data_IF_060518478812
#
_entry.id   IF_060518478812
#
_cell.length_a   1.000
_cell.length_b   1.000
_cell.length_c   1.000
_cell.angle_alpha   90.00
_cell.angle_beta   90.00
_cell.angle_gamma   90.00
#
_symmetry.space_group_name_H-M   'P 1'
#
loop_
_entity.id
_entity.type
_entity.pdbx_description
1 polymer ?
#
# COMPACT_ATOMS: atom_id res chain seq x y z
N UNK A 1 -0.65 -5.05 19.33
CA UNK A 1 0.95 -4.82 18.33
C UNK A 1 2.17 -3.96 18.66
N UNK A 2 1.48 -3.14 17.52
CA UNK A 2 2.38 -1.32 18.58
C UNK A 2 1.56 -0.67 18.95
N UNK A 3 2.32 0.51 19.92
CA UNK A 3 1.50 1.27 20.67
C UNK A 3 2.12 2.36 21.05
N UNK A 4 2.04 3.75 20.40
CA UNK A 4 2.39 5.13 21.34
C UNK A 4 1.49 5.75 22.16
N UNK A 5 2.29 6.33 23.25
CA UNK A 5 1.40 6.82 24.00
C UNK A 5 2.68 8.26 24.36
N UNK A 6 1.93 9.40 23.84
CA UNK A 6 2.12 10.38 23.62
C UNK A 6 3.89 10.92 23.46
N UNK A 7 4.04 10.16 22.31
CA UNK A 7 4.97 10.27 21.84
C UNK A 7 5.55 11.87 21.21
N UNK A 8 6.75 12.13 21.58
CA UNK A 8 7.14 13.31 20.86
C UNK A 8 8.99 12.84 20.57
N UNK A 9 9.06 13.67 19.63
CA UNK A 9 10.37 13.57 18.86
C UNK A 9 10.90 14.52 18.69
N UNK A 10 12.20 15.40 19.20
CA UNK A 10 12.48 16.75 19.44
C UNK A 10 13.89 16.94 18.65
N UNK A 11 14.03 18.17 17.83
CA UNK A 11 15.74 18.54 17.16
C UNK A 11 15.67 19.94 17.49
N UNK A 12 16.53 20.16 18.70
CA UNK A 12 16.76 21.00 18.71
C UNK A 12 15.29 21.92 19.19
N UNK A 13 15.27 23.13 18.80
CA UNK A 13 13.93 23.84 18.82
C UNK A 13 12.34 23.14 18.34
N UNK A 14 13.12 22.42 17.40
CA UNK A 14 11.70 22.02 16.39
C UNK A 14 10.98 20.57 16.99
N UNK A 15 9.88 20.47 17.19
CA UNK A 15 9.13 19.17 17.15
C UNK A 15 9.05 18.72 16.07
N UNK A 16 9.70 17.18 15.50
CA UNK A 16 9.39 16.48 14.05
C UNK A 16 8.40 16.00 14.70
N UNK A 17 7.71 15.38 16.08
CA UNK A 17 6.51 14.67 15.88
C UNK A 17 5.95 15.25 17.60
N UNK A 18 5.13 15.40 18.19
CA UNK A 18 4.41 16.46 19.09
C UNK A 18 3.38 15.66 19.04
N UNK A 19 3.41 14.77 20.64
CA UNK A 19 2.27 14.28 21.50
C UNK A 19 1.58 13.34 20.71
N UNK A 20 1.72 12.18 19.88
CA UNK A 20 1.52 11.19 18.81
C UNK A 20 0.66 10.15 19.43
N UNK A 21 -0.48 9.68 20.07
CA UNK A 21 -0.47 8.68 20.70
C UNK A 21 -2.08 7.65 19.20
N UNK A 22 -1.75 6.87 19.05
CA UNK A 22 -2.64 5.18 18.74
C UNK A 22 -1.62 4.20 18.74
N UNK A 23 -2.54 3.11 17.77
CA UNK A 23 -2.38 1.58 17.93
C UNK A 23 -2.62 1.49 16.63
N UNK A 24 -1.56 0.44 16.76
CA UNK A 24 -1.37 -0.48 15.46
C UNK A 24 -1.46 -2.05 15.93
N UNK A 25 -2.91 -2.78 15.15
CA UNK A 25 -3.14 -3.59 15.84
C UNK A 25 -2.39 -4.84 14.86
N UNK A 26 -2.34 -6.16 15.85
CA UNK A 26 -1.33 -7.20 14.65
C UNK A 26 -3.03 -7.52 13.13
N UNK A 27 -1.64 -7.85 12.06
CA UNK A 27 -2.01 -8.08 10.81
C UNK A 27 -2.53 -7.04 10.18
N UNK A 28 -2.76 -6.15 10.31
CA UNK A 28 -2.83 -4.78 10.23
C UNK A 28 -2.35 -3.97 9.31
N UNK A 29 -2.53 -3.37 7.85
CA UNK A 29 -1.68 -2.46 7.22
C UNK A 29 -2.17 -1.75 7.64
N UNK A 30 -1.28 -0.92 8.58
CA UNK A 30 -1.34 0.33 8.71
C UNK A 30 -0.03 1.78 7.88
N UNK A 31 -1.28 2.63 7.00
CA UNK A 31 -0.10 3.56 6.73
C UNK A 31 -0.13 4.96 7.06
N UNK A 32 1.13 5.45 7.42
CA UNK A 32 0.97 7.02 7.66
C UNK A 32 1.62 7.81 6.60
N UNK A 33 0.78 8.79 6.42
CA UNK A 33 0.72 9.67 5.43
C UNK A 33 0.49 11.02 5.67
N UNK A 34 0.70 12.26 4.57
CA UNK A 34 0.88 13.49 5.33
C UNK A 34 1.57 14.49 4.29
N UNK A 35 1.66 15.80 4.38
CA UNK A 35 2.91 16.31 3.84
C UNK A 35 4.48 16.14 3.62
N UNK A 36 5.19 16.62 3.33
CA UNK A 36 6.77 16.46 3.39
C UNK A 36 7.20 17.22 4.57
N UNK A 37 7.89 16.66 5.30
CA UNK A 37 8.45 16.77 6.57
C UNK A 37 7.54 16.68 7.89
N UNK A 38 6.48 16.21 7.74
CA UNK A 38 5.25 16.27 8.71
C UNK A 38 5.56 15.33 9.89
N UNK A 39 6.64 14.12 9.78
CA UNK A 39 7.26 13.69 10.69
C UNK A 39 6.88 12.16 10.41
N UNK A 40 6.64 11.41 9.23
CA UNK A 40 6.24 10.47 8.85
C UNK A 40 7.33 9.11 9.13
N UNK A 41 8.60 9.48 8.59
CA UNK A 41 9.52 8.48 8.66
C UNK A 41 10.34 9.07 9.81
N UNK A 42 10.45 9.97 10.25
CA UNK A 42 10.47 9.72 12.23
C UNK A 42 9.72 8.67 12.94
N UNK A 43 8.35 9.14 12.43
CA UNK A 43 7.78 7.85 13.39
C UNK A 43 7.96 6.62 12.99
N UNK A 44 8.29 6.66 11.87
CA UNK A 44 8.52 5.04 11.24
C UNK A 44 10.11 4.31 12.20
N UNK A 45 10.88 5.29 11.89
CA UNK A 45 12.50 5.01 12.34
C UNK A 45 11.99 4.85 14.05
N UNK A 46 11.26 5.85 14.90
CA UNK A 46 11.38 5.61 16.62
C UNK A 46 11.01 4.06 16.42
N UNK A 47 9.87 3.64 15.40
CA UNK A 47 9.34 1.86 16.01
C UNK A 47 10.32 0.88 16.17
N UNK A 48 11.37 1.14 15.40
CA UNK A 48 12.52 0.00 15.57
C UNK A 48 13.94 0.79 16.04
N UNK A 49 13.70 1.69 16.95
CA UNK A 49 14.96 2.45 17.78
C UNK A 49 15.92 3.20 16.29
N UNK A 50 15.68 3.29 15.40
CA UNK A 50 16.70 3.80 14.55
C UNK A 50 16.80 5.07 14.68
N UNK A 51 15.72 6.04 15.63
CA UNK A 51 15.75 7.14 15.82
C UNK A 51 15.28 7.17 17.28
N UNK A 52 16.16 7.40 18.58
CA UNK A 52 15.13 7.83 19.84
C UNK A 52 14.16 8.66 19.87
N UNK A 53 13.19 8.15 20.85
CA UNK A 53 12.36 9.26 20.68
C UNK A 53 12.41 10.20 22.62
N UNK A 54 11.78 11.31 21.67
CA UNK A 54 12.43 12.06 23.00
C UNK A 54 11.61 12.52 24.88
N UNK A 55 10.07 12.33 24.56
CA UNK A 55 9.39 11.87 25.08
C UNK A 55 7.94 11.24 25.21
N UNK A 56 7.19 10.66 26.24
CA UNK A 56 6.07 9.09 25.83
C UNK A 56 7.37 7.79 25.75
N UNK A 57 5.92 6.75 25.45
CA UNK A 57 6.27 5.49 25.18
C UNK A 57 6.17 4.97 23.85
N UNK A 58 7.03 3.76 23.49
CA UNK A 58 6.45 2.99 22.20
C UNK A 58 6.29 1.95 23.04
N UNK A 59 5.47 0.84 22.91
CA UNK A 59 5.32 -0.76 22.99
C UNK A 59 5.08 -1.09 21.90
N UNK A 60 5.93 -2.58 22.03
CA UNK A 60 6.06 -4.17 21.13
C UNK A 60 5.45 -4.73 21.81
N UNK A 61 4.43 -5.53 21.36
CA UNK A 61 3.59 -6.79 22.12
C UNK A 61 4.03 -6.46 23.59
N UNK A 62 2.93 -5.27 24.21
CA UNK A 62 2.76 -4.16 25.42
C UNK A 62 4.06 -4.43 26.53
N UNK A 63 5.01 -4.43 25.86
CA UNK A 63 6.47 -4.15 26.30
C UNK A 63 6.91 -2.60 25.68
N UNK A 64 7.27 -1.66 26.67
CA UNK A 64 7.98 -0.89 25.96
C UNK A 64 9.51 -1.06 25.33
N UNK A 65 9.36 -0.24 23.95
CA UNK A 65 10.82 -0.95 23.29
C UNK A 65 12.16 -0.41 23.97
N UNK A 66 12.09 0.34 25.20
CA UNK A 66 13.27 0.43 25.48
C UNK A 66 14.08 -0.44 26.59
N UNK A 67 13.15 -1.55 26.83
CA UNK A 67 13.64 -2.39 27.71
C UNK A 67 13.45 -3.77 26.60
N UNK A 68 13.62 -3.67 25.61
CA UNK A 68 14.00 -4.36 24.75
C UNK A 68 16.05 -5.06 24.15
N UNK A 69 16.72 -5.80 24.12
CA UNK A 69 17.95 -5.55 23.46
C UNK A 69 17.54 -5.19 22.01
N UNK A 70 18.36 -3.94 21.60
CA UNK A 70 18.13 -3.80 20.22
C UNK A 70 18.31 -4.79 18.92
N UNK A 71 19.13 -5.83 19.35
CA UNK A 71 19.32 -6.60 18.02
C UNK A 71 18.18 -7.49 18.16
N UNK A 72 17.57 -8.11 19.19
CA UNK A 72 16.63 -8.99 19.27
C UNK A 72 15.28 -8.50 18.54
N UNK A 73 15.21 -7.30 19.06
CA UNK A 73 13.54 -6.74 18.57
C UNK A 73 13.87 -6.20 17.24
N UNK A 74 14.76 -5.77 16.69
CA UNK A 74 14.96 -6.02 14.98
C UNK A 74 15.26 -6.71 14.44
N UNK A 75 15.49 -8.44 15.05
CA UNK A 75 14.94 -9.36 14.65
C UNK A 75 13.46 -9.67 13.58
N UNK A 76 12.35 -8.71 15.01
CA UNK A 76 11.08 -9.16 14.74
C UNK A 76 10.85 -8.23 14.03
N UNK A 77 11.42 -7.11 13.63
CA UNK A 77 11.39 -5.98 12.48
C UNK A 77 11.67 -6.13 11.21
N UNK A 78 11.02 -6.18 10.12
CA UNK A 78 11.33 -6.45 8.56
C UNK A 78 11.80 -4.70 8.59
N UNK A 79 12.54 -4.37 7.87
CA UNK A 79 12.80 -2.59 7.26
C UNK A 79 12.87 -2.56 5.62
N UNK A 80 12.05 -2.14 5.02
CA UNK A 80 12.42 -1.59 3.35
C UNK A 80 12.72 -0.03 3.56
N UNK A 81 13.58 0.04 3.25
CA UNK A 81 14.40 1.32 2.98
C UNK A 81 13.50 2.22 1.64
N UNK A 82 13.49 3.67 1.68
CA UNK A 82 13.17 4.12 0.66
C UNK A 82 13.73 3.97 -0.82
N UNK A 83 15.79 4.15 -0.53
CA UNK A 83 16.34 3.57 -1.53
C UNK A 83 16.65 1.99 -1.60
N UNK A 84 16.57 1.40 -2.51
CA UNK A 84 16.16 -0.23 -2.79
C UNK A 84 17.64 -0.71 -1.87
N UNK A 85 18.86 0.08 -1.76
CA UNK A 85 19.75 -0.78 -0.58
C UNK A 85 20.00 -2.16 -0.54
N UNK A 86 20.25 -2.71 -1.68
CA UNK A 86 20.90 -4.20 -1.99
C UNK A 86 22.18 -4.08 -1.91
N UNK A 87 22.82 -5.27 -1.56
CA UNK A 87 24.51 -4.95 -1.26
C UNK A 87 25.08 -5.49 -3.01
N UNK A 88 25.39 -4.27 -3.58
CA UNK A 88 25.78 -4.42 -4.62
C UNK A 88 26.97 -5.74 -5.59
N UNK A 89 27.56 -5.95 -4.11
CA UNK A 89 28.92 -7.23 -4.49
C UNK A 89 28.24 -8.71 -4.07
N UNK A 90 27.09 -8.87 -3.41
CA UNK A 90 26.10 -10.26 -3.16
C UNK A 90 25.61 -10.48 -3.84
N UNK A 91 25.05 -11.43 -4.31
CA UNK A 91 24.21 -11.99 -5.20
C UNK A 91 22.69 -11.80 -4.78
N UNK A 92 21.56 -12.21 -4.97
CA UNK A 92 20.57 -12.03 -5.12
C UNK A 92 19.91 -13.08 -3.77
N UNK A 93 20.63 -14.39 -3.81
CA UNK A 93 20.25 -15.35 -2.56
C UNK A 93 21.07 -14.97 -1.12
N UNK A 94 22.43 -14.47 -1.47
CA UNK A 94 22.62 -13.54 -0.72
C UNK A 94 22.70 -12.43 -0.01
N UNK A 95 21.64 -11.70 -0.62
CA UNK A 95 21.27 -10.35 -0.24
C UNK A 95 19.78 -10.84 0.73
N UNK A 96 19.42 -11.63 0.40
CA UNK A 96 17.60 -12.39 0.97
C UNK A 96 18.18 -13.26 2.41
N UNK A 97 19.40 -13.79 2.31
CA UNK A 97 19.67 -14.48 3.26
C UNK A 97 20.22 -13.80 4.72
N UNK A 98 20.68 -12.84 4.54
CA UNK A 98 21.65 -12.40 5.66
C UNK A 98 20.76 -12.16 7.23
N UNK A 99 19.79 -11.64 7.32
CA UNK A 99 19.16 -11.72 8.20
C UNK A 99 18.59 -12.94 8.87
N UNK A 100 18.63 -14.60 7.89
CA UNK A 100 18.38 -15.74 8.59
C UNK A 100 19.71 -16.37 9.06
N UNK A 101 20.57 -15.84 8.12
CA UNK A 101 22.27 -16.01 8.59
C UNK A 101 22.83 -15.23 9.97
N UNK A 102 22.61 -14.24 10.04
CA UNK A 102 22.78 -13.66 11.28
C UNK A 102 22.00 -14.38 12.70
N UNK A 103 20.69 -14.94 12.33
CA UNK A 103 19.34 -15.85 13.27
C UNK A 103 19.68 -16.85 13.14
N UNK A 104 21.19 -17.21 12.54
CA UNK A 104 21.67 -18.50 12.87
C UNK A 104 20.65 -20.06 11.95
N UNK A 105 20.21 -19.75 11.15
CA UNK A 105 19.57 -20.52 10.51
C UNK A 105 19.85 -21.63 9.67
N UNK A 106 19.42 -22.55 9.29
CA UNK A 106 20.24 -24.02 8.83
C UNK A 106 20.29 -23.52 7.35
N UNK A 107 21.41 -23.94 6.90
CA UNK A 107 21.38 -23.38 5.53
C UNK A 107 20.68 -24.06 4.05
N UNK A 108 19.53 -25.29 4.67
CA UNK A 108 18.95 -25.61 3.82
C UNK A 108 17.64 -25.03 3.93
N UNK A 109 17.72 -24.58 5.23
CA UNK A 109 16.06 -23.46 5.19
C UNK A 109 16.31 -22.34 4.39
N UNK A 110 17.01 -21.73 5.05
CA UNK A 110 17.62 -20.46 4.30
C UNK A 110 17.35 -20.54 2.49
N UNK A 111 18.02 -21.86 1.93
CA UNK A 111 17.42 -21.99 0.35
C UNK A 111 16.55 -22.22 0.24
N UNK A 112 15.69 -23.19 0.87
CA UNK A 112 14.16 -22.94 0.66
C UNK A 112 13.66 -21.68 0.50
N UNK A 113 14.13 -20.94 1.70
CA UNK A 113 13.34 -19.48 2.20
C UNK A 113 13.41 -18.59 0.81
N UNK A 114 14.16 -18.84 0.24
CA UNK A 114 14.51 -17.93 -0.66
C UNK A 114 14.32 -18.16 -1.90
N UNK A 115 14.23 -19.33 -2.39
CA UNK A 115 13.30 -19.71 -3.39
C UNK A 115 12.02 -19.85 -3.25
N UNK A 116 11.22 -19.76 -1.69
CA UNK A 116 9.94 -19.85 -1.42
C UNK A 116 10.10 -18.25 -1.90
N UNK A 117 10.49 -16.82 -1.28
CA UNK A 117 10.21 -16.18 -1.41
C UNK A 117 10.74 -15.57 -3.00
N UNK A 118 11.20 -15.97 -3.25
CA UNK A 118 11.29 -15.32 -4.81
C UNK A 118 10.55 -15.38 -6.12
N UNK A 119 9.53 -16.78 -5.56
CA UNK A 119 8.42 -17.47 -6.32
C UNK A 119 8.08 -16.32 -6.23
N UNK A 120 7.10 -16.49 -4.54
CA UNK A 120 6.15 -15.47 -4.03
C UNK A 120 5.82 -14.08 -5.04
N UNK A 121 7.40 -13.54 -5.61
CA UNK A 121 7.26 -11.92 -5.80
C UNK A 121 7.68 -12.37 -7.85
N UNK A 122 6.94 -13.52 -8.44
CA UNK A 122 6.85 -13.80 -9.71
C UNK A 122 8.12 -13.69 -10.37
N UNK A 123 9.80 -13.94 -9.71
CA UNK A 123 11.06 -14.02 -9.78
C UNK A 123 11.33 -15.53 -10.15
N UNK A 124 12.01 -16.10 -10.98
CA UNK A 124 11.76 -17.37 -11.14
C UNK A 124 13.51 -18.10 -9.93
N UNK A 125 13.49 -18.90 -8.90
CA UNK A 125 14.80 -19.06 -8.17
C UNK A 125 15.61 -19.34 -9.08
N UNK A 126 15.65 -20.59 -10.07
CA UNK A 126 17.06 -21.00 -10.85
C UNK A 126 17.47 -19.51 -12.04
N UNK A 127 16.35 -18.46 -12.57
CA UNK A 127 16.93 -17.82 -12.86
C UNK A 127 17.89 -16.78 -12.53
N UNK A 128 17.34 -15.87 -11.21
CA UNK A 128 17.35 -14.90 -10.12
C UNK A 128 18.65 -15.02 -9.30
N UNK A 129 18.21 -16.14 -8.30
CA UNK A 129 19.12 -16.38 -7.01
C UNK A 129 20.60 -15.90 -7.25
N UNK A 130 21.37 -16.54 -8.37
CA UNK A 130 22.50 -16.12 -8.67
C UNK A 130 23.21 -15.15 -9.22
N UNK A 131 22.27 -14.22 -9.58
CA UNK A 131 22.35 -12.53 -10.34
C UNK A 131 22.88 -12.01 -9.23
N UNK A 132 23.64 -11.14 -9.60
CA UNK A 132 23.99 -9.25 -8.84
C UNK A 132 22.86 -8.50 -9.18
N UNK A 133 22.58 -7.46 -8.73
CA UNK A 133 21.80 -6.49 -8.16
C UNK A 133 21.80 -5.33 -9.79
N UNK A 134 23.00 -5.25 -10.39
CA UNK A 134 22.90 -4.84 -10.99
C UNK A 134 22.75 -5.26 -12.39
N UNK A 135 22.13 -6.59 -12.27
CA UNK A 135 21.57 -7.09 -13.18
C UNK A 135 20.54 -7.24 -13.52
N UNK A 136 20.02 -6.45 -12.83
CA UNK A 136 18.11 -6.45 -12.43
C UNK A 136 17.70 -5.17 -12.76
N UNK A 137 16.17 -5.19 -13.54
CA UNK A 137 15.33 -3.34 -13.47
C UNK A 137 15.36 -2.90 -11.66
N UNK A 138 14.93 -1.98 -11.43
CA UNK A 138 14.74 -1.28 -11.01
C UNK A 138 13.31 -1.59 -9.81
N UNK A 139 12.54 -1.96 -10.71
CA UNK A 139 11.43 -2.96 -10.06
C UNK A 139 11.69 -4.35 -9.60
N UNK A 140 12.32 -5.16 -9.94
CA UNK A 140 12.96 -6.30 -9.37
C UNK A 140 13.65 -6.12 -8.47
N UNK A 141 14.73 -4.63 -8.79
CA UNK A 141 15.49 -4.57 -7.25
C UNK A 141 14.67 -4.23 -6.03
N UNK A 142 13.32 -3.50 -5.99
CA UNK A 142 12.67 -3.13 -5.15
C UNK A 142 11.91 -4.59 -4.91
N UNK A 143 11.60 -5.45 -5.32
CA UNK A 143 10.78 -6.64 -5.19
C UNK A 143 11.93 -6.87 -4.14
N UNK A 144 13.22 -7.42 -4.82
CA UNK A 144 13.63 -8.21 -3.71
C UNK A 144 14.23 -7.65 -1.96
N UNK A 145 14.36 -5.71 -2.05
CA UNK A 145 14.34 -5.43 -1.30
C UNK A 145 13.05 -5.53 -0.27
N UNK A 146 12.04 -5.71 -0.64
CA UNK A 146 10.86 -6.44 -0.17
C UNK A 146 10.84 -7.42 0.61
N UNK A 147 10.79 -8.38 -0.57
CA UNK A 147 11.47 -9.81 0.08
C UNK A 147 12.40 -10.50 1.26
N UNK A 148 13.41 -9.41 1.20
CA UNK A 148 14.63 -9.29 2.31
C UNK A 148 14.17 -9.23 3.66
N UNK A 149 13.41 -7.98 3.48
CA UNK A 149 12.75 -7.64 5.02
C UNK A 149 11.76 -8.71 5.33
N UNK A 150 11.54 -9.66 4.48
CA UNK A 150 10.34 -10.79 5.23
C UNK A 150 11.41 -11.93 5.68
N UNK A 151 12.53 -12.37 5.13
CA UNK A 151 13.69 -13.28 4.48
C UNK A 151 13.44 -14.00 6.05
N UNK A 152 13.43 -13.15 7.44
CA UNK A 152 13.52 -14.04 8.71
C UNK A 152 12.28 -14.26 9.64
N UNK A 153 11.50 -13.62 8.68
CA UNK A 153 9.50 -14.45 8.99
C UNK A 153 9.51 -13.47 9.67
N UNK A 154 9.59 -12.09 9.83
CA UNK A 154 9.24 -10.65 10.66
C UNK A 154 7.80 -10.84 11.39
N UNK A 155 7.47 -10.45 12.70
CA UNK A 155 5.60 -10.47 12.93
C UNK A 155 5.37 -8.85 12.26
N UNK A 156 6.48 -8.10 12.34
CA UNK A 156 6.45 -6.57 12.11
C UNK A 156 7.09 -6.21 10.32
N UNK A 157 6.75 -5.41 9.76
CA UNK A 157 7.41 -4.77 8.49
C UNK A 157 7.18 -3.41 8.48
N UNK A 158 7.85 -2.67 8.46
CA UNK A 158 8.20 -1.20 8.13
C UNK A 158 8.65 -0.70 6.83
N UNK A 159 8.05 -0.19 6.22
CA UNK A 159 8.11 0.44 4.55
C UNK A 159 8.27 2.03 4.31
N UNK A 160 9.41 2.32 4.08
CA UNK A 160 9.66 4.21 3.95
C UNK A 160 9.58 4.31 2.72
N UNK A 161 8.51 4.64 2.32
CA UNK A 161 8.22 5.09 0.84
C UNK A 161 8.61 4.42 -0.53
N UNK A 162 8.34 2.75 -0.14
CA UNK A 162 8.94 1.84 -1.23
C UNK A 162 8.63 2.28 -2.39
N UNK A 163 8.00 2.78 -2.96
CA UNK A 163 7.52 2.58 -4.19
C UNK A 163 7.83 4.38 -5.01
N UNK A 164 8.25 5.15 -4.02
CA UNK A 164 8.96 6.32 -4.40
C UNK A 164 9.76 6.56 -6.07
N UNK A 165 10.63 5.86 -6.43
CA UNK A 165 11.43 5.20 -7.27
C UNK A 165 11.29 5.09 -8.50
N UNK A 166 10.28 4.13 -8.40
CA UNK A 166 9.61 3.58 -10.04
C UNK A 166 8.81 4.14 -10.44
N UNK A 167 8.57 3.69 -11.57
CA UNK A 167 7.48 4.23 -12.87
C UNK A 167 6.25 4.15 -12.59
N UNK A 168 5.02 4.43 -13.28
CA UNK A 168 3.86 4.67 -12.78
C UNK A 168 3.40 2.92 -12.81
N UNK A 169 4.07 2.26 -13.79
CA UNK A 169 3.55 0.73 -14.08
C UNK A 169 4.04 -0.29 -13.09
N UNK A 170 5.40 -0.02 -13.08
CA UNK A 170 5.98 -0.89 -12.01
C UNK A 170 5.75 -1.10 -10.33
N UNK A 171 4.98 0.44 -9.90
CA UNK A 171 4.47 0.93 -9.21
C UNK A 171 3.13 0.01 -8.87
N UNK A 172 2.23 0.19 -9.46
CA UNK A 172 0.89 -0.46 -9.71
C UNK A 172 1.36 -1.55 -9.04
N UNK A 173 2.23 -2.14 -10.40
CA UNK A 173 2.20 -3.99 -10.37
C UNK A 173 2.94 -4.28 -9.10
N UNK A 174 3.57 -3.48 -8.53
CA UNK A 174 4.61 -4.08 -7.20
C UNK A 174 3.16 -3.91 -6.35
N UNK A 175 2.10 -2.70 -5.94
CA UNK A 175 1.28 -2.45 -5.09
C UNK A 175 0.45 -4.16 -5.23
N UNK A 176 -0.28 -4.72 -6.18
CA UNK A 176 -0.99 -5.65 -6.06
C UNK A 176 -0.55 -6.88 -6.24
N UNK A 177 1.08 -7.03 -6.23
CA UNK A 177 2.00 -8.34 -5.60
C UNK A 177 2.14 -7.86 -4.22
N UNK A 178 1.94 -6.50 -3.26
CA UNK A 178 2.27 -6.38 -2.24
C UNK A 178 0.94 -7.25 -1.75
N UNK A 179 -0.23 -6.68 -1.60
CA UNK A 179 -1.57 -6.88 -1.51
C UNK A 179 -1.91 -8.35 -1.80
N UNK A 180 -1.29 -8.94 -2.44
CA UNK A 180 -1.54 -10.43 -2.83
C UNK A 180 -0.59 -11.32 -1.69
N UNK A 181 0.81 -10.69 -0.94
CA UNK A 181 1.76 -10.80 -0.47
C UNK A 181 1.00 -11.02 0.83
N UNK A 182 0.83 -9.70 1.30
CA UNK A 182 0.01 -9.26 2.82
C UNK A 182 -1.51 -10.36 3.12
N UNK A 183 -2.07 -10.57 1.65
CA UNK A 183 -3.69 -11.86 2.30
C UNK A 183 -3.30 -12.99 2.48
N UNK A 184 -1.81 -13.52 2.45
CA UNK A 184 -1.45 -14.53 2.47
C UNK A 184 0.02 -14.89 3.61
N UNK A 185 0.69 -13.72 4.30
CA UNK A 185 1.05 -14.10 4.97
C UNK A 185 0.92 -13.20 6.18
N UNK A 186 -0.48 -12.49 6.16
CA UNK A 186 -1.45 -11.68 7.83
C UNK A 186 -0.09 -11.21 8.53
N UNK A 187 0.77 -10.48 7.85
CA UNK A 187 2.04 -9.65 8.51
C UNK A 187 1.20 -8.15 9.24
N UNK A 188 1.66 -7.50 10.47
CA UNK A 188 1.58 -6.57 10.48
C UNK A 188 2.48 -5.37 9.47
N UNK A 189 2.14 -4.85 8.73
CA UNK A 189 2.43 -3.62 7.87
C UNK A 189 2.70 -2.34 8.38
N UNK A 190 3.64 -1.47 8.38
CA UNK A 190 3.75 -0.10 8.51
C UNK A 190 3.98 0.65 7.25
N UNK A 191 3.42 1.38 6.92
CA UNK A 191 3.76 1.62 5.16
C UNK A 191 3.90 3.58 5.77
N UNK A 192 4.68 4.06 4.95
CA UNK A 192 4.85 5.65 5.07
C UNK A 192 5.03 5.79 3.47
N UNK A 193 3.85 6.59 3.54
CA UNK A 193 4.24 7.08 1.52
C UNK A 193 3.24 8.67 1.76
N UNK A 194 3.74 9.09 0.61
CA UNK A 194 3.06 10.65 0.54
C UNK A 194 1.97 10.74 -0.15
N UNK A 195 1.98 9.75 -1.30
CA UNK A 195 0.88 9.12 -1.68
C UNK A 195 -0.76 8.93 -1.32
N UNK A 196 -2.34 9.74 -1.73
CA UNK A 196 -3.06 9.56 -0.86
C UNK A 196 -3.84 8.40 -1.97
N UNK A 197 -3.44 7.86 -3.18
CA UNK A 197 -4.22 6.74 -3.55
C UNK A 197 -3.52 5.19 -2.99
N UNK A 198 -2.45 5.40 -3.21
CA UNK A 198 -1.55 4.12 -2.58
C UNK A 198 -1.56 4.00 -0.81
N UNK A 199 -2.58 4.91 0.19
CA UNK A 199 -2.84 5.03 1.45
C UNK A 199 -4.37 4.52 1.14
N UNK A 200 -5.43 5.18 0.24
CA UNK A 200 -6.71 4.41 0.34
C UNK A 200 -6.63 2.72 -0.34
N UNK A 201 -5.79 2.78 -1.25
CA UNK A 201 -5.34 1.48 -2.05
C UNK A 201 -5.17 0.32 -1.08
N UNK A 202 -4.15 1.02 -0.26
CA UNK A 202 -3.89 -0.58 0.19
C UNK A 202 -3.83 -0.61 1.98
N UNK A 203 -4.28 0.64 2.71
CA UNK A 203 -4.71 0.81 4.26
C UNK A 203 -5.54 0.39 4.30
N UNK A 204 -6.01 -0.71 6.01
CA UNK A 204 -6.78 -0.99 6.64
C UNK A 204 -7.05 0.43 7.50
N UNK A 205 -6.44 0.90 7.85
CA UNK A 205 -6.29 1.83 8.54
C UNK A 205 -5.06 3.00 8.06
N UNK A 206 -5.37 4.29 7.75
CA UNK A 206 -4.63 5.47 7.68
C UNK A 206 -4.62 6.58 8.87
N UNK A 207 -3.26 6.64 9.04
CA UNK A 207 -3.17 8.12 10.14
C UNK A 207 -2.48 9.00 8.65
N UNK A 208 -3.17 10.13 8.86
CA UNK A 208 -2.96 11.60 8.66
C UNK A 208 -2.14 12.06 9.26
N UNK A 209 -0.21 12.44 9.42
CA UNK A 209 0.09 13.20 9.90
C UNK A 209 0.15 14.60 9.33
N UNK A 210 0.48 15.94 10.63
CA UNK A 210 0.56 17.33 9.73
C UNK A 210 1.32 18.14 11.04
N UNK A 211 2.13 18.52 10.68
CA UNK A 211 2.95 19.52 11.54
C UNK A 211 3.39 18.51 12.49
N UNK A 212 3.94 17.67 12.94
CA UNK A 212 4.19 16.60 13.93
C UNK A 212 3.12 15.76 14.39
N UNK A 213 1.90 16.12 14.42
CA UNK A 213 0.66 15.87 14.77
C UNK A 213 -0.30 15.26 14.23
N UNK A 214 -1.06 14.19 14.47
CA UNK A 214 -2.02 12.99 14.45
C UNK A 214 -3.38 14.04 14.07
N UNK A 215 -3.35 13.98 12.93
CA UNK A 215 -5.20 15.17 12.01
C UNK A 215 -6.22 14.02 12.49
N UNK A 216 -5.91 12.70 11.75
CA UNK A 216 -7.14 11.88 11.83
C UNK A 216 -6.15 10.48 11.70
N UNK A 217 -7.33 9.81 12.43
CA UNK A 217 -6.66 7.89 11.95
C UNK A 217 -8.35 7.39 11.86
N UNK A 218 -8.42 6.30 10.38
CA UNK A 218 -9.99 5.77 10.02
C UNK A 218 -9.82 4.76 8.69
N UNK A 219 -10.60 4.60 8.71
CA UNK A 219 -10.25 3.63 7.08
C UNK A 219 -10.82 4.50 5.84
N UNK A 220 -10.58 4.02 4.76
CA UNK A 220 -10.47 4.81 3.72
C UNK A 220 -12.29 5.68 3.39
N UNK A 221 -13.04 4.56 4.37
CA UNK A 221 -14.19 5.49 4.33
C UNK A 221 -14.76 6.79 5.37
N UNK A 222 -13.87 6.42 6.83
CA UNK A 222 -13.71 7.06 7.67
C UNK A 222 -13.23 9.00 6.54
N UNK A 223 -12.31 8.61 5.69
CA UNK A 223 -11.35 9.88 5.21
C UNK A 223 -12.49 10.46 4.32
N UNK A 224 -13.01 9.41 3.34
CA UNK A 224 -14.39 10.27 2.49
C UNK A 224 -15.28 10.82 2.84
N UNK A 225 -15.60 10.07 4.18
CA UNK A 225 -17.26 10.41 4.16
C UNK A 225 -17.52 11.32 5.25
N UNK A 226 -16.24 10.95 6.30
CA UNK A 226 -16.45 11.84 7.72
C UNK A 226 -14.75 12.46 7.83
N UNK A 227 -14.28 13.59 7.34
CA UNK A 227 -13.41 14.32 7.68
C UNK A 227 -13.27 14.84 8.67
N UNK A 228 -12.29 14.71 9.53
CA UNK A 228 -12.59 15.44 10.94
C UNK A 228 -12.40 16.55 11.04
N UNK A 229 -11.60 17.38 9.74
CA UNK A 229 -11.61 19.08 9.44
C UNK A 229 -11.60 19.02 8.06
N UNK A 230 -11.27 20.56 7.89
CA UNK A 230 -11.01 20.65 6.79
C UNK A 230 -9.80 20.97 5.89
N UNK A 231 -8.67 20.64 6.66
CA UNK A 231 -7.54 20.17 6.20
C UNK A 231 -7.21 18.93 5.75
N UNK A 232 -8.13 17.56 6.66
CA UNK A 232 -8.43 16.43 5.66
C UNK A 232 -9.02 16.29 4.56
N UNK A 233 -9.53 17.55 4.08
CA UNK A 233 -10.62 17.73 3.70
C UNK A 233 -10.44 17.87 2.55
N UNK A 234 -9.23 18.86 2.10
CA UNK A 234 -8.31 19.33 1.18
C UNK A 234 -7.15 18.54 0.93
N UNK A 235 -6.56 17.75 2.20
CA UNK A 235 -5.43 16.97 2.00
C UNK A 235 -6.02 15.72 0.93
N UNK A 236 -6.98 15.43 1.24
CA UNK A 236 -8.01 14.00 0.37
C UNK A 236 -8.13 14.43 -1.20
N UNK A 237 -8.49 16.17 -1.29
CA UNK A 237 -8.62 16.78 -2.39
C UNK A 237 -10.04 16.04 -3.13
N UNK A 238 -9.83 15.64 -4.20
CA UNK A 238 -10.74 14.88 -5.36
C UNK A 238 -10.61 13.43 -5.75
N UNK A 239 -10.56 12.83 -4.63
CA UNK A 239 -10.00 11.50 -4.54
C UNK A 239 -11.52 10.68 -4.97
N UNK A 240 -12.14 11.15 -4.43
CA UNK A 240 -13.92 10.97 -4.38
C UNK A 240 -14.01 10.51 -6.14
N UNK A 241 -13.44 11.51 -7.00
CA UNK A 241 -13.46 11.10 -8.48
C UNK A 241 -12.36 10.06 -8.78
N UNK A 242 -10.93 9.71 -8.26
CA UNK A 242 -10.30 8.57 -8.15
C UNK A 242 -11.15 6.99 -7.68
N UNK A 243 -11.55 7.11 -6.69
CA UNK A 243 -11.92 5.93 -5.98
C UNK A 243 -13.10 5.82 -6.66
N UNK A 244 -14.03 6.67 -6.84
CA UNK A 244 -15.16 6.14 -8.08
C UNK A 244 -14.69 5.78 -9.69
N UNK A 245 -13.54 6.05 -9.57
CA UNK A 245 -13.22 6.05 -11.29
C UNK A 245 -12.50 4.10 -10.98
N UNK A 246 -12.68 3.52 -10.30
CA UNK A 246 -12.19 2.30 -9.99
C UNK A 246 -13.54 1.43 -9.62
N UNK A 247 -14.65 1.54 -9.59
CA UNK A 247 -15.47 1.23 -8.99
C UNK A 247 -15.64 0.35 -10.73
N UNK A 248 -16.07 -0.98 -10.06
CA UNK A 248 -16.34 -2.21 -11.36
C UNK A 248 -17.17 -1.69 -12.40
N UNK A 249 -17.23 -2.19 -13.41
CA UNK A 249 -18.27 -2.07 -14.26
C UNK A 249 -19.81 -2.98 -13.62
N UNK A 250 -19.84 -4.06 -13.71
CA UNK A 250 -20.56 -5.46 -13.14
C UNK A 250 -21.46 -4.55 -12.05
N UNK A 251 -20.93 -3.76 -11.38
CA UNK A 251 -21.64 -3.44 -9.97
C UNK A 251 -22.54 -1.72 -10.53
N UNK A 252 -22.24 -1.54 -11.29
CA UNK A 252 -22.96 0.41 -12.11
C UNK A 252 -23.82 -0.54 -13.31
N UNK A 253 -23.48 -1.75 -13.91
CA UNK A 253 -24.41 -1.98 -14.98
C UNK A 253 -25.81 -2.17 -14.89
N UNK A 254 -26.06 -1.57 -16.20
CA UNK A 254 -28.09 -1.42 -16.46
C UNK A 254 -28.24 -2.78 -16.98
N UNK A 255 -29.40 -3.49 -16.65
CA UNK A 255 -30.41 -4.40 -17.62
C UNK A 255 -30.61 -3.91 -18.95
N UNK A 256 -30.31 -4.22 -20.17
CA UNK A 256 -30.26 -4.05 -21.71
C UNK A 256 -31.73 -3.56 -21.97
N UNK A 257 -32.70 -3.95 -21.09
CA UNK A 257 -34.26 -4.09 -21.10
C UNK A 257 -34.72 -2.51 -20.29
N UNK A 258 -34.15 -1.62 -19.89
CA UNK A 258 -34.20 -0.41 -19.22
C UNK A 258 -33.36 0.68 -19.77
N UNK A 259 -32.77 0.33 -20.92
CA UNK A 259 -32.23 1.32 -21.49
C UNK A 259 -32.50 1.07 -23.04
N UNK A 260 -32.98 2.57 -23.79
CA UNK A 260 -33.52 2.55 -25.08
C UNK A 260 -32.73 2.68 -26.20
N UNK A 261 -32.09 1.11 -26.42
CA UNK A 261 -31.13 1.60 -27.31
C UNK A 261 -31.46 0.36 -28.59
N UNK A 262 -31.23 0.91 -30.24
CA UNK A 262 -31.78 0.60 -31.10
C UNK A 262 -31.14 -0.39 -31.93
N UNK A 263 -29.26 -0.36 -31.23
CA UNK A 263 -28.77 -1.18 -31.80
C UNK A 263 -27.45 -1.88 -30.77
N UNK A 264 -27.71 -2.94 -30.41
CA UNK A 264 -26.57 -3.53 -29.11
C UNK A 264 -25.16 -3.71 -29.80
N UNK A 265 -25.58 -4.59 -31.21
CA UNK A 265 -23.95 -4.82 -31.74
C UNK A 265 -22.72 -4.31 -31.96
N UNK A 266 -23.31 -3.14 -32.23
CA UNK A 266 -22.64 -1.59 -32.68
C UNK A 266 -21.26 -1.61 -31.39
N UNK A 267 -21.62 -1.74 -29.89
CA UNK A 267 -20.94 -1.47 -29.22
C UNK A 267 -20.12 -1.93 -28.76
N UNK A 268 -18.93 -1.94 -28.22
CA UNK A 268 -17.55 -2.42 -27.60
C UNK A 268 -18.15 -3.40 -26.23
N UNK A 269 -17.45 -4.43 -26.92
CA UNK A 269 -17.33 -5.73 -25.41
C UNK A 269 -16.53 -5.19 -24.44
N UNK A 270 -16.82 -5.02 -22.59
CA UNK A 270 -16.11 -5.33 -21.81
C UNK A 270 -16.45 -6.29 -20.72
N UNK A 271 -15.55 -6.93 -20.15
CA UNK A 271 -15.57 -7.15 -19.08
C UNK A 271 -16.49 -7.02 -17.60
N UNK A 272 -17.05 -7.13 -16.67
CA UNK A 272 -17.82 -6.66 -15.70
C UNK A 272 -17.14 -6.43 -14.87
N UNK A 273 -15.47 -7.01 -14.61
CA UNK A 273 -14.52 -6.80 -13.54
C UNK A 273 -13.79 -5.38 -14.34
N UNK A 274 -13.57 -5.38 -15.36
CA UNK A 274 -13.03 -3.57 -15.55
C UNK A 274 -13.67 -2.06 -14.91
N UNK A 275 -12.63 -1.33 -15.00
CA UNK A 275 -13.34 -0.47 -13.94
C UNK A 275 -13.70 0.98 -14.82
N UNK A 276 -14.35 1.66 -14.66
CA UNK A 276 -14.71 2.97 -14.74
C UNK A 276 -13.50 3.87 -15.91
N UNK A 277 -12.51 3.56 -15.15
CA UNK A 277 -11.11 4.03 -15.38
C UNK A 277 -10.63 3.63 -16.92
N UNK A 278 -10.74 2.49 -16.88
CA UNK A 278 -9.97 1.15 -18.46
C UNK A 278 -11.09 1.59 -19.06
N UNK A 279 -12.55 1.71 -19.33
CA UNK A 279 -13.23 2.81 -20.31
C UNK A 279 -13.37 3.73 -21.04
N UNK A 280 -12.54 4.77 -20.24
CA UNK A 280 -12.69 6.14 -20.61
C UNK A 280 -12.41 6.43 -21.86
N UNK A 281 -11.98 5.89 -22.33
CA UNK A 281 -11.31 6.12 -23.85
C UNK A 281 -12.26 5.26 -24.72
N UNK A 282 -12.84 3.93 -24.17
CA UNK A 282 -13.92 3.76 -24.75
C UNK A 282 -15.24 4.87 -24.97
N UNK A 283 -15.68 5.37 -23.95
CA UNK A 283 -16.72 5.95 -23.58
C UNK A 283 -16.20 7.46 -24.18
N UNK A 284 -15.42 7.63 -24.80
CA UNK A 284 -15.03 8.86 -25.53
C UNK A 284 -15.77 8.92 -27.07
N UNK A 285 -15.24 7.48 -27.49
CA UNK A 285 -15.96 7.32 -28.57
C UNK A 285 -17.07 6.80 -29.22
N UNK A 286 -17.90 6.07 -27.98
CA UNK A 286 -18.78 5.42 -28.08
C UNK A 286 -19.78 5.86 -26.86
N UNK A 287 -20.93 6.13 -27.29
CA UNK A 287 -22.02 6.24 -26.42
C UNK A 287 -22.35 5.54 -24.82
N UNK A 288 -22.05 4.00 -25.39
CA UNK A 288 -22.33 2.60 -24.18
C UNK A 288 -21.24 1.78 -24.82
N UNK A 289 -21.24 1.08 -23.85
CA UNK A 289 -20.52 -0.05 -23.69
C UNK A 289 -21.47 -1.66 -23.38
N UNK A 290 -20.98 -2.53 -23.60
CA UNK A 290 -21.94 -3.77 -23.40
C UNK A 290 -20.76 -4.81 -22.32
N UNK A 291 -21.46 -5.13 -21.33
CA UNK A 291 -21.13 -6.25 -20.76
C UNK A 291 -20.65 -7.95 -21.32
N UNK A 292 -19.61 -7.67 -21.82
CA UNK A 292 -19.46 -9.32 -22.17
C UNK A 292 -19.57 -10.51 -21.06
N UNK A 293 -20.40 -11.32 -21.50
CA UNK A 293 -20.94 -12.40 -20.88
C UNK A 293 -20.64 -13.64 -21.99
N UNK A 294 -19.35 -14.12 -21.15
CA UNK A 294 -18.59 -15.36 -21.41
C UNK A 294 -19.47 -16.79 -22.48
N UNK A 295 -20.56 -16.87 -22.36
CA UNK A 295 -21.58 -18.21 -22.56
C UNK A 295 -23.06 -17.57 -22.91
N UNK A 296 -23.52 -16.58 -23.11
CA UNK A 296 -24.82 -15.93 -23.48
C UNK A 296 -24.92 -14.11 -23.91
N UNK A 297 -25.91 -14.06 -24.34
CA UNK A 297 -26.30 -12.78 -25.37
C UNK A 297 -25.94 -11.77 -24.00
N UNK A 298 -25.29 -10.22 -24.91
CA UNK A 298 -24.91 -9.69 -23.36
C UNK A 298 -26.09 -8.77 -22.69
N UNK A 299 -26.26 -9.14 -21.49
CA UNK A 299 -27.43 -8.82 -20.91
C UNK A 299 -28.26 -7.27 -19.79
N UNK A 300 -26.60 -6.77 -19.94
CA UNK A 300 -26.40 -5.36 -19.26
C UNK A 300 -25.38 -4.46 -19.99
N UNK A 301 -25.81 -3.06 -19.76
CA UNK A 301 -24.95 -2.19 -20.80
C UNK A 301 -24.60 -0.73 -19.76
N UNK A 302 -23.70 -0.30 -19.93
CA UNK A 302 -22.99 0.80 -19.63
C UNK A 302 -23.34 2.08 -20.23
N UNK A 303 -23.73 3.35 -19.88
CA UNK A 303 -24.26 4.72 -20.88
C UNK A 303 -23.30 5.62 -20.45
N UNK A 304 -22.68 6.46 -21.49
CA UNK A 304 -22.14 7.49 -21.19
C UNK A 304 -22.69 8.14 -20.44
N UNK A 305 -23.96 8.53 -20.59
CA UNK A 305 -24.51 9.35 -19.46
C UNK A 305 -24.63 8.82 -18.24
N UNK A 306 -24.93 7.26 -18.19
CA UNK A 306 -25.56 6.70 -16.76
C UNK A 306 -24.05 6.86 -16.15
N UNK A 307 -22.67 6.62 -16.58
CA UNK A 307 -21.41 7.21 -15.67
C UNK A 307 -21.24 8.27 -15.42
N UNK A 308 -21.98 9.44 -16.28
CA UNK A 308 -21.79 10.85 -15.85
C UNK A 308 -22.70 10.84 -14.55
N UNK A 309 -24.01 10.72 -14.50
CA UNK A 309 -24.51 10.66 -13.75
C UNK A 309 -24.90 10.57 -12.60
N UNK A 310 -24.08 9.20 -12.31
CA UNK A 310 -23.80 8.31 -11.29
C UNK A 310 -22.39 9.00 -10.31
N UNK A 311 -21.31 9.54 -11.15
CA UNK A 311 -20.27 10.20 -11.04
C UNK A 311 -20.76 11.49 -10.60
N UNK A 312 -21.85 12.57 -10.42
CA UNK A 312 -22.60 13.07 -10.42
C UNK A 312 -23.19 13.11 -9.19
N UNK A 313 -23.89 11.91 -8.85
CA UNK A 313 -24.55 11.74 -8.06
C UNK A 313 -23.84 12.17 -6.96
N UNK A 314 -22.90 10.51 -6.91
CA UNK A 314 -21.92 9.89 -5.80
C UNK A 314 -21.26 11.50 -5.45
N UNK A 315 -20.92 12.54 -6.18
CA UNK A 315 -19.85 13.84 -6.18
C UNK A 315 -20.92 15.22 -5.18
N UNK A 316 -22.37 14.69 -5.22
CA UNK A 316 -23.31 15.35 -4.37
C UNK A 316 -23.61 15.13 -2.91
N UNK A 317 -23.80 13.50 -3.25
CA UNK A 317 -23.78 13.03 -1.84
C UNK A 317 -22.84 13.52 -0.95
N UNK A 318 -21.74 14.31 -1.05
CA UNK A 318 -20.78 14.73 -0.49
C UNK A 318 -21.50 15.77 0.23
N UNK A 319 -22.12 16.78 -0.42
CA UNK A 319 -22.57 18.01 -0.20
C UNK A 319 -23.54 18.33 0.76
N UNK A 320 -24.11 17.35 1.67
CA UNK A 320 -25.43 17.61 2.54
C UNK A 320 -25.33 17.05 4.16
#
# INVERSE_FOLDING_TARGET
>A
MIKFEAVSKIYGDKKAVDNVSFNINEGEFFVLIGPSGCGKTTTLKMINRLIPLSEGFIYFNDKPISEYDVAEMRWDIGYVLQQIALFPHMTIKENIAQVPEMKKWKKKDIANRVDELLTMVGLDPETYRDRYPSELSGGQQQRIGVIRALASDPPVVLMDEPFSALDPISRKNLQDDLLELQSQIKKTIVFVTHDIEEAMKMGDRICLLNQGHVEQIGTTEDFIHRPKNDFVKSFIGNVDAHVLKQVKLGDIAQPISEVNTQSIDQYPKVSPDQTIDDIYGLLAEHEAIVMDSKNAAPSHIVTRQYVFSYLAEKNRGVSS
#
